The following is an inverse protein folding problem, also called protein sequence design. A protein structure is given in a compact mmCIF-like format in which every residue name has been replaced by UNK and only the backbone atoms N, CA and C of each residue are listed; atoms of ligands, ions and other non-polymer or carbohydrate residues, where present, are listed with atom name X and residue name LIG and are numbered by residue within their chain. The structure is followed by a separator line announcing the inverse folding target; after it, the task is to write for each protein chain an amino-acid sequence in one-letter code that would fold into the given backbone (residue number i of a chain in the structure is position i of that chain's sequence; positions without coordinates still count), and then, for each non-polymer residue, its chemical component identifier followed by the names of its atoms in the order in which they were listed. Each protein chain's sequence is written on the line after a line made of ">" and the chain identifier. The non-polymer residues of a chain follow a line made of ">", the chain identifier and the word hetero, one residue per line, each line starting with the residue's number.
data_IF_819328615147
#
_entry.id   IF_819328615147
#
_cell.length_a   1.000
_cell.length_b   1.000
_cell.length_c   1.000
_cell.angle_alpha   90.00
_cell.angle_beta   90.00
_cell.angle_gamma   90.00
#
_symmetry.space_group_name_H-M   'P 1'
#
loop_
_entity.id
_entity.type
_entity.pdbx_description
1 polymer ?
#
# COMPACT_ATOMS: atom_id res chain seq x y z
N UNK A 1 20.08 1.52 10.36
CA UNK A 1 19.70 1.54 8.88
C UNK A 1 18.76 2.49 8.38
N UNK A 2 19.01 3.62 7.87
CA UNK A 2 18.35 4.87 7.40
C UNK A 2 17.14 4.46 6.87
N UNK A 3 16.22 5.00 8.22
CA UNK A 3 14.73 5.04 7.56
C UNK A 3 14.44 5.77 6.52
N UNK A 4 13.46 4.93 5.73
CA UNK A 4 13.28 5.08 4.01
C UNK A 4 12.08 5.68 3.84
N UNK A 5 11.77 6.44 3.44
CA UNK A 5 10.41 7.28 3.12
C UNK A 5 10.07 6.99 1.94
N UNK A 6 9.15 7.83 1.47
CA UNK A 6 8.62 8.06 -0.16
C UNK A 6 8.47 7.05 -1.08
N UNK A 7 8.04 6.67 -2.29
CA UNK A 7 8.36 5.96 -3.77
C UNK A 7 9.24 4.99 -3.57
N UNK A 8 9.44 3.57 -3.77
CA UNK A 8 10.51 2.79 -3.73
C UNK A 8 10.61 2.59 -5.52
N UNK A 9 11.83 2.78 -6.13
CA UNK A 9 12.30 2.69 -7.39
C UNK A 9 13.01 1.92 -7.59
N UNK A 10 13.38 1.01 -8.81
CA UNK A 10 14.26 -0.10 -9.50
C UNK A 10 15.83 0.53 -9.44
N UNK A 11 16.30 1.69 -9.54
CA UNK A 11 17.58 2.30 -9.86
C UNK A 11 18.51 1.75 -8.80
N UNK A 12 19.50 0.77 -9.24
CA UNK A 12 20.43 -0.33 -8.77
C UNK A 12 20.68 -0.49 -7.62
N UNK A 13 20.56 -1.72 -7.37
CA UNK A 13 21.12 -2.98 -6.31
C UNK A 13 20.57 -2.28 -4.84
N UNK A 14 19.19 -2.33 -5.24
CA UNK A 14 18.78 -1.97 -3.54
C UNK A 14 17.55 -3.18 -4.02
N UNK A 15 17.99 -4.11 -2.42
CA UNK A 15 17.14 -4.97 -1.72
C UNK A 15 15.86 -4.16 -2.06
N UNK A 16 14.78 -5.33 -2.07
CA UNK A 16 13.22 -4.86 -1.23
C UNK A 16 12.85 -4.32 -0.26
N UNK A 17 12.27 -3.80 -0.20
CA UNK A 17 11.70 -3.67 1.59
C UNK A 17 10.81 -4.07 1.54
N UNK A 18 11.10 -5.02 2.63
CA UNK A 18 10.31 -6.50 2.97
C UNK A 18 9.60 -6.26 4.49
N UNK A 19 9.34 -4.80 5.08
CA UNK A 19 8.98 -4.73 6.34
C UNK A 19 7.41 -4.44 6.37
N UNK A 20 6.58 -5.12 5.15
CA UNK A 20 5.18 -5.31 5.41
C UNK A 20 4.57 -6.31 6.11
N UNK A 21 4.91 -6.57 7.64
CA UNK A 21 4.49 -7.43 8.52
C UNK A 21 3.41 -7.05 8.88
N UNK A 22 3.20 -6.13 8.97
CA UNK A 22 2.34 -5.12 10.05
C UNK A 22 0.84 -4.92 9.16
N UNK A 23 -0.62 -6.02 9.62
CA UNK A 23 -1.42 -5.36 9.10
C UNK A 23 -1.73 -5.67 7.40
N UNK A 24 -2.67 -5.91 7.22
CA UNK A 24 -3.38 -5.71 5.91
C UNK A 24 -2.99 -4.32 5.19
N UNK A 25 -4.00 -3.59 4.43
CA UNK A 25 -4.71 -2.47 4.53
C UNK A 25 -4.63 -1.22 5.14
N UNK A 26 -4.90 -1.46 6.28
CA UNK A 26 -4.47 -0.56 7.29
C UNK A 26 -5.31 1.31 7.26
N UNK A 27 -6.98 0.74 6.40
CA UNK A 27 -7.14 2.24 6.00
C UNK A 27 -7.66 3.10 7.63
N UNK A 28 -8.33 2.51 8.77
CA UNK A 28 -8.72 3.60 9.62
C UNK A 28 -7.80 4.13 10.24
N UNK A 29 -6.81 3.56 10.63
CA UNK A 29 -5.46 4.43 10.65
C UNK A 29 -4.58 5.23 9.85
N UNK A 30 -4.67 4.61 8.49
CA UNK A 30 -4.47 5.54 7.86
C UNK A 30 -5.39 7.03 7.40
N UNK A 31 -6.72 7.20 7.35
CA UNK A 31 -7.26 8.29 7.95
C UNK A 31 -6.99 8.83 8.95
N UNK A 32 -6.90 8.63 10.29
CA UNK A 32 -6.28 8.86 11.93
C UNK A 32 -5.00 10.01 11.33
N UNK A 33 -3.94 8.90 10.49
CA UNK A 33 -2.23 9.57 10.17
C UNK A 33 -2.40 10.62 9.50
N UNK A 34 -3.26 10.60 8.06
CA UNK A 34 -3.65 11.63 7.52
C UNK A 34 -3.74 13.01 7.83
N UNK A 35 -5.06 12.99 9.02
CA UNK A 35 -5.52 13.73 9.39
C UNK A 35 -4.95 14.43 10.28
N UNK A 36 -3.65 13.80 11.25
CA UNK A 36 -2.86 14.41 12.06
C UNK A 36 -2.00 15.18 11.13
N UNK A 37 -1.32 14.39 10.00
CA UNK A 37 -0.44 15.31 9.74
C UNK A 37 -0.79 16.40 8.84
N UNK A 38 -2.15 16.84 8.24
CA UNK A 38 -3.32 17.88 7.84
C UNK A 38 -2.90 19.19 8.95
N UNK A 39 -3.47 18.60 9.80
CA UNK A 39 -3.80 19.25 11.30
C UNK A 39 -2.32 20.37 11.43
N UNK A 40 -1.27 19.07 11.43
CA UNK A 40 0.22 19.82 12.24
C UNK A 40 1.19 20.50 10.97
N UNK A 41 0.53 19.89 9.32
CA UNK A 41 1.62 20.53 8.63
C UNK A 41 0.46 21.19 7.55
N UNK A 42 -0.02 22.89 7.29
CA UNK A 42 -0.81 23.40 6.23
C UNK A 42 0.15 23.29 4.87
N UNK A 43 -0.60 22.97 3.93
CA UNK A 43 -0.20 23.49 2.90
C UNK A 43 0.69 24.42 2.80
N UNK A 44 1.89 23.71 2.18
CA UNK A 44 3.12 25.02 1.64
C UNK A 44 3.51 25.21 0.27
N UNK A 45 3.22 24.02 -0.07
CA UNK A 45 3.93 23.42 -1.73
C UNK A 45 4.80 22.47 -1.49
N UNK A 46 4.92 21.80 -0.93
CA UNK A 46 5.66 20.76 -0.22
C UNK A 46 5.94 19.89 -1.42
N UNK A 47 7.09 19.41 -1.63
CA UNK A 47 7.68 18.36 -2.71
C UNK A 47 7.05 16.87 -2.19
N UNK A 48 6.61 16.16 -2.96
CA UNK A 48 6.65 14.67 -2.03
C UNK A 48 7.72 13.93 -1.45
N UNK A 49 9.04 14.31 -1.71
CA UNK A 49 9.90 14.02 -0.87
C UNK A 49 9.83 14.71 0.63
N UNK A 50 9.57 16.22 0.55
CA UNK A 50 9.47 16.73 1.93
C UNK A 50 8.29 16.20 2.70
N UNK A 51 7.13 15.51 2.24
CA UNK A 51 5.56 15.24 3.05
C UNK A 51 6.38 14.17 2.96
N UNK A 52 7.19 13.20 2.89
CA UNK A 52 7.81 11.70 3.01
C UNK A 52 8.31 11.63 3.87
N UNK A 53 9.46 12.43 4.07
CA UNK A 53 10.23 13.03 5.35
C UNK A 53 9.31 13.08 6.55
N UNK A 54 8.73 14.12 6.28
CA UNK A 54 8.02 15.12 7.64
C UNK A 54 6.86 14.23 8.38
N UNK A 55 5.97 13.45 7.40
CA UNK A 55 5.10 12.56 8.07
C UNK A 55 5.93 11.39 8.68
N UNK A 56 6.94 11.16 9.11
CA UNK A 56 7.59 10.72 10.23
C UNK A 56 7.44 11.04 11.51
N UNK A 57 7.64 12.06 11.38
CA UNK A 57 7.45 13.50 12.68
C UNK A 57 6.43 13.12 13.57
N UNK A 58 4.73 13.04 13.04
CA UNK A 58 3.86 12.44 14.09
C UNK A 58 3.57 11.66 14.43
N UNK A 59 4.45 10.24 14.37
CA UNK A 59 4.25 8.88 14.95
C UNK A 59 4.70 8.76 16.79
N UNK A 60 5.58 9.54 17.28
CA UNK A 60 5.74 9.83 18.42
C UNK A 60 4.08 10.71 19.25
N UNK A 61 3.72 11.57 18.80
CA UNK A 61 2.50 12.34 19.15
C UNK A 61 1.22 11.02 19.16
N UNK A 62 1.11 10.61 17.79
CA UNK A 62 -0.14 9.69 17.67
C UNK A 62 0.03 8.55 18.37
N UNK A 63 1.20 7.66 19.16
CA UNK A 63 1.50 6.87 19.92
C UNK A 63 1.30 7.34 21.53
N UNK A 64 2.05 8.81 21.78
CA UNK A 64 1.74 8.97 23.10
C UNK A 64 0.21 9.30 23.32
N UNK A 65 -0.20 9.79 22.77
CA UNK A 65 -1.59 10.52 22.28
C UNK A 65 -2.37 8.96 22.32
N UNK A 66 -2.45 7.40 22.05
CA UNK A 66 -2.98 6.92 21.51
C UNK A 66 -4.20 7.00 20.63
N UNK A 67 -3.98 7.84 19.78
CA UNK A 67 -5.01 8.63 19.02
C UNK A 67 -5.35 7.20 17.81
N UNK A 68 -4.84 5.93 17.58
CA UNK A 68 -5.03 4.32 16.77
C UNK A 68 -6.02 3.57 18.04
N UNK A 69 -6.42 4.29 19.03
CA UNK A 69 -7.00 3.18 19.78
C UNK A 69 -6.40 1.88 20.09
N UNK A 70 -5.16 1.99 20.18
CA UNK A 70 -4.35 0.42 20.30
C UNK A 70 -4.14 0.21 21.82
N UNK A 71 -4.47 -1.09 22.13
CA UNK A 71 -4.40 -1.47 23.59
C UNK A 71 -3.08 -1.59 23.85
N UNK A 72 -1.86 -1.82 23.27
CA UNK A 72 -0.46 -2.36 23.88
C UNK A 72 0.14 -1.17 23.03
N UNK A 73 1.27 -0.66 23.53
CA UNK A 73 1.76 0.65 23.42
C UNK A 73 2.87 -0.20 22.38
N UNK A 74 3.60 -1.53 22.31
CA UNK A 74 3.95 -2.10 21.34
C UNK A 74 3.22 -2.56 20.05
N UNK A 75 2.00 -2.50 19.50
CA UNK A 75 1.27 -2.95 18.93
C UNK A 75 1.23 -1.54 18.44
N UNK A 76 0.98 -0.40 18.88
CA UNK A 76 0.93 1.05 18.35
C UNK A 76 1.92 1.70 17.96
N UNK A 77 2.84 1.51 18.10
CA UNK A 77 4.45 1.80 17.76
C UNK A 77 3.98 1.21 16.55
N UNK A 78 4.15 -0.21 16.28
CA UNK A 78 4.33 -1.36 14.97
C UNK A 78 3.77 -0.67 13.94
N UNK A 79 1.98 -0.50 14.35
CA UNK A 79 1.05 -0.09 13.35
C UNK A 79 1.17 1.57 13.12
N UNK A 80 1.51 2.49 14.09
CA UNK A 80 2.09 4.03 13.44
C UNK A 80 2.96 3.87 12.66
N UNK A 81 4.11 3.25 12.70
CA UNK A 81 5.08 3.24 11.91
C UNK A 81 5.03 2.63 10.44
N UNK A 82 4.28 1.76 10.40
CA UNK A 82 3.77 1.02 9.21
C UNK A 82 2.43 1.66 8.46
N UNK A 83 1.96 2.52 9.04
CA UNK A 83 1.21 3.19 8.63
C UNK A 83 1.86 5.06 7.73
N UNK A 84 2.49 5.39 8.59
CA UNK A 84 3.36 6.67 8.13
C UNK A 84 4.03 6.35 6.88
N UNK A 85 5.20 4.86 7.55
CA UNK A 85 5.91 4.63 5.77
C UNK A 85 5.06 4.67 4.72
N UNK A 86 3.60 4.00 4.42
CA UNK A 86 2.81 3.41 3.47
C UNK A 86 2.52 5.11 2.56
N UNK A 87 2.28 6.27 3.85
CA UNK A 87 1.40 7.46 3.63
C UNK A 87 2.39 8.23 3.00
N UNK A 88 3.97 8.17 3.51
CA UNK A 88 4.89 8.99 2.97
C UNK A 88 5.32 8.91 1.64
N UNK A 89 4.13 7.56 0.61
CA UNK A 89 4.39 7.52 -0.85
C UNK A 89 3.34 8.55 -1.03
N UNK A 90 2.55 8.95 -0.57
CA UNK A 90 1.42 9.90 -1.41
C UNK A 90 1.68 11.14 -0.91
N UNK A 91 1.23 12.31 -2.29
CA UNK A 91 1.14 13.60 -2.41
C UNK A 91 0.19 14.17 -1.35
N UNK A 92 0.66 15.47 -1.06
CA UNK A 92 -0.57 16.19 0.07
C UNK A 92 -2.11 16.33 -0.33
N UNK A 93 -2.36 16.08 -1.89
CA UNK A 93 -3.70 15.95 -2.40
C UNK A 93 -4.38 14.70 -1.87
N UNK A 94 -3.53 13.70 -2.33
CA UNK A 94 -3.68 12.56 -1.50
C UNK A 94 -3.76 12.12 -0.39
N UNK A 95 -3.26 12.61 0.82
CA UNK A 95 -3.41 12.57 1.89
C UNK A 95 -4.55 13.50 2.37
N UNK A 96 -4.93 14.98 1.99
CA UNK A 96 -6.55 15.35 1.68
C UNK A 96 -7.55 14.49 1.65
N UNK A 97 -7.22 14.23 0.35
CA UNK A 97 -8.23 13.15 -0.33
C UNK A 97 -8.71 11.60 0.98
N UNK A 98 -7.74 11.04 1.29
CA UNK A 98 -7.76 10.44 2.56
C UNK A 98 -8.59 10.84 3.61
N UNK A 99 -8.20 12.00 4.23
CA UNK A 99 -8.58 12.35 5.78
C UNK A 99 -10.23 13.13 5.32
N UNK A 100 -10.52 13.52 4.09
CA UNK A 100 -11.73 13.84 3.66
C UNK A 100 -12.61 13.05 3.60
N UNK A 101 -14.11 13.71 4.71
CA UNK A 101 -15.28 12.51 4.74
C UNK A 101 -16.36 13.13 3.31
N UNK A 102 -15.80 13.88 2.32
CA UNK A 102 -16.91 13.40 1.16
C UNK A 102 -15.99 12.12 0.24
N UNK A 103 -14.95 11.83 0.57
CA UNK A 103 -13.94 10.65 -0.27
C UNK A 103 -15.07 9.20 0.01
N UNK A 104 -15.05 8.71 -0.67
CA UNK A 104 -15.74 7.45 -0.79
C UNK A 104 -14.55 6.31 -0.40
N UNK A 105 -15.82 5.69 0.59
CA UNK A 105 -14.49 4.44 1.51
C UNK A 105 -14.00 3.69 0.54
N UNK A 106 -14.41 3.29 -0.10
CA UNK A 106 -13.84 2.30 -1.61
C UNK A 106 -12.89 3.10 -2.51
N UNK A 107 -12.97 4.37 -2.31
CA UNK A 107 -11.91 4.87 -3.19
C UNK A 107 -10.36 5.48 -2.27
N UNK A 108 -10.93 5.08 -1.05
CA UNK A 108 -9.83 5.61 0.17
C UNK A 108 -9.36 4.76 0.38
N UNK A 109 -9.91 2.63 0.45
CA UNK A 109 -9.55 1.72 0.17
C UNK A 109 -8.41 1.36 -1.17
N UNK A 110 -9.05 1.76 -2.46
CA UNK A 110 -8.11 1.82 -3.19
C UNK A 110 -6.58 2.66 -3.58
N UNK A 111 -6.57 4.00 -2.50
CA UNK A 111 -5.61 4.83 -2.36
C UNK A 111 -4.79 4.41 -1.53
N UNK A 112 -5.46 3.53 -0.03
CA UNK A 112 -4.03 2.84 0.86
C UNK A 112 -3.74 1.77 -0.12
N UNK A 113 -3.98 0.85 -1.27
CA UNK A 113 -3.30 0.07 -1.85
C UNK A 113 -2.14 0.59 -2.27
N UNK A 114 -2.47 1.46 -3.29
CA UNK A 114 -2.16 2.76 -3.96
C UNK A 114 -0.75 3.24 -3.11
N UNK A 115 -0.83 3.32 -2.19
CA UNK A 115 0.00 4.01 -1.22
C UNK A 115 1.43 2.29 -0.73
N UNK A 116 0.49 1.56 -0.32
CA UNK A 116 0.92 0.49 -0.38
C UNK A 116 2.18 -0.21 -1.38
N UNK A 117 1.74 -0.12 -2.34
CA UNK A 117 2.13 -0.39 -3.60
C UNK A 117 3.44 0.30 -4.33
N UNK A 118 3.28 1.71 -3.73
CA UNK A 118 4.29 2.87 -4.39
C UNK A 118 5.36 3.31 -3.36
N UNK A 119 5.42 2.54 -1.73
CA UNK A 119 6.03 2.56 -0.63
C UNK A 119 7.11 1.12 -0.51
N UNK A 120 6.48 -0.31 -1.13
CA UNK A 120 6.89 -1.62 -1.29
C UNK A 120 7.06 -1.62 -2.51
N UNK A 121 8.16 -1.73 -3.73
CA UNK A 121 8.49 -1.94 -5.05
C UNK A 121 7.84 -3.40 -5.22
N UNK A 122 8.36 -4.43 -4.36
CA UNK A 122 8.21 -5.39 -4.74
C UNK A 122 6.17 -5.90 -4.19
N UNK A 123 5.86 -5.34 -3.83
CA UNK A 123 4.11 -5.21 -3.52
C UNK A 123 3.57 -5.04 -4.76
N UNK A 124 4.08 -3.52 -5.46
CA UNK A 124 4.17 -2.54 -6.60
C UNK A 124 3.71 -3.27 -8.03
N UNK A 125 5.13 -4.47 -7.99
CA UNK A 125 5.26 -5.34 -8.86
C UNK A 125 4.55 -6.64 -9.03
N UNK A 126 4.41 -7.03 -7.67
CA UNK A 126 3.31 -8.68 -7.69
C UNK A 126 1.69 -7.88 -8.25
N UNK A 127 1.39 -6.65 -7.75
CA UNK A 127 -0.03 -5.72 -8.33
C UNK A 127 0.42 -5.55 -10.11
N UNK A 128 0.97 -5.67 -10.38
CA UNK A 128 0.80 -5.32 -11.76
C UNK A 128 1.30 -6.45 -12.77
N UNK A 129 2.57 -7.36 -12.41
CA UNK A 129 2.63 -8.39 -12.97
C UNK A 129 2.02 -9.81 -12.71
N UNK A 130 1.32 -10.02 -11.62
CA UNK A 130 0.42 -11.09 -11.19
C UNK A 130 -0.85 -10.56 -10.79
N UNK A 131 -0.88 -9.57 -10.13
CA UNK A 131 -2.89 -9.01 -9.74
C UNK A 131 -3.57 -8.73 -11.18
N UNK A 132 -3.42 -7.82 -11.96
CA UNK A 132 -3.50 -7.27 -12.86
C UNK A 132 -3.20 -8.11 -14.13
N UNK A 133 -2.32 -8.86 -14.70
CA UNK A 133 -2.01 -10.04 -15.83
C UNK A 133 -3.05 -11.34 -15.24
N UNK A 134 -3.29 -11.78 -14.13
CA UNK A 134 -4.53 -12.88 -14.31
C UNK A 134 -5.71 -12.03 -14.18
N UNK A 135 -5.98 -11.32 -13.99
CA UNK A 135 -7.29 -10.13 -14.11
C UNK A 135 -7.71 -9.94 -15.75
N UNK A 136 -6.56 -10.05 -16.58
CA UNK A 136 -7.08 -9.39 -18.02
C UNK A 136 -7.14 -10.69 -18.67
N UNK A 137 -6.92 -12.11 -18.04
CA UNK A 137 -6.73 -13.22 -18.41
C UNK A 137 -8.22 -13.99 -18.59
N UNK A 138 -8.44 -13.51 -17.16
CA UNK A 138 -9.87 -13.45 -16.47
C UNK A 138 -9.86 -14.61 -15.79
N UNK A 139 -8.63 -14.99 -15.31
CA UNK A 139 -8.44 -16.51 -14.13
C UNK A 139 -8.18 -15.63 -12.66
N UNK A 140 -8.75 -16.89 -11.73
CA UNK A 140 -8.65 -16.67 -10.28
C UNK A 140 -6.97 -16.33 -9.67
N UNK A 141 -6.92 -15.55 -8.49
CA UNK A 141 -5.64 -15.57 -7.94
C UNK A 141 -5.21 -16.47 -6.75
N UNK A 142 -4.51 -17.17 -6.66
CA UNK A 142 -4.01 -18.15 -5.49
C UNK A 142 -2.60 -17.84 -4.49
N UNK A 143 -2.49 -18.27 -3.45
CA UNK A 143 -1.03 -17.98 -2.67
C UNK A 143 -0.27 -18.89 -3.16
N UNK A 144 -0.17 -19.80 -4.31
CA UNK A 144 0.65 -20.21 -5.39
C UNK A 144 1.20 -19.22 -6.04
N UNK A 145 0.57 -18.44 -6.42
CA UNK A 145 0.80 -17.44 -7.57
C UNK A 145 1.92 -15.88 -7.07
N UNK A 146 1.47 -15.83 -5.68
CA UNK A 146 2.44 -15.57 -5.09
C UNK A 146 3.85 -16.25 -4.86
N UNK A 147 3.80 -17.25 -4.66
CA UNK A 147 5.06 -18.57 -4.33
C UNK A 147 5.62 -18.45 -5.32
N UNK A 148 5.42 -18.34 -6.44
CA UNK A 148 5.50 -18.64 -8.20
C UNK A 148 6.24 -17.29 -8.50
N UNK A 149 5.75 -15.78 -7.90
CA UNK A 149 6.56 -14.79 -8.34
C UNK A 149 7.40 -14.31 -7.14
N UNK A 150 7.63 -14.68 -6.37
CA UNK A 150 8.87 -14.57 -5.32
C UNK A 150 9.89 -15.49 -5.80
N UNK A 151 9.61 -16.98 -6.33
CA UNK A 151 10.97 -17.71 -6.94
C UNK A 151 11.35 -16.92 -7.96
N UNK A 152 10.33 -16.61 -9.23
CA UNK A 152 10.93 -15.38 -10.26
C UNK A 152 11.74 -14.60 -9.60
N UNK A 153 11.60 -13.96 -8.68
CA UNK A 153 11.89 -12.36 -8.79
C UNK A 153 13.66 -13.13 -7.71
N UNK A 154 13.61 -13.88 -6.94
CA UNK A 154 14.36 -14.42 -6.13
C UNK A 154 15.79 -14.66 -6.92
N UNK A 155 15.91 -14.73 -7.84
CA UNK A 155 17.13 -14.91 -9.05
C UNK A 155 17.22 -13.47 -9.35
N UNK A 156 17.27 -12.94 -9.60
CA UNK A 156 17.48 -10.95 -9.31
C UNK A 156 17.56 -10.42 -7.87
N UNK A 157 17.31 -11.02 -6.65
CA UNK A 157 16.59 -10.51 -5.23
C UNK A 157 17.07 -11.30 -4.67
N UNK A 158 18.30 -11.41 -3.88
CA UNK A 158 18.93 -12.94 -2.67
C UNK A 158 18.35 -12.13 -1.78
N UNK A 159 18.19 -11.20 -1.39
CA UNK A 159 16.78 -11.12 -0.12
C UNK A 159 15.89 -11.43 -0.11
N UNK A 160 15.19 -12.39 -1.01
CA UNK A 160 13.76 -13.30 -1.22
C UNK A 160 14.28 -14.40 -0.19
N UNK A 161 15.61 -14.57 -1.05
CA UNK A 161 16.15 -16.02 -0.74
C UNK A 161 16.29 -16.44 1.14
N UNK A 162 16.71 -15.04 1.52
CA UNK A 162 17.53 -14.79 2.98
C UNK A 162 16.18 -15.16 4.04
N UNK A 163 14.97 -14.48 3.64
CA UNK A 163 14.00 -14.43 4.44
C UNK A 163 13.58 -15.90 5.13
N UNK A 164 12.85 -16.32 6.73
CA UNK A 164 12.43 -17.20 6.66
C UNK A 164 11.02 -17.43 6.51
N UNK A 165 10.70 -18.90 6.43
CA UNK A 165 9.44 -19.05 6.07
C UNK A 165 8.52 -18.59 6.72
N UNK A 166 8.57 -18.10 8.47
CA UNK A 166 7.76 -17.28 8.68
C UNK A 166 6.90 -16.06 8.58
N UNK A 167 8.11 -15.40 7.78
CA UNK A 167 8.52 -14.11 7.49
C UNK A 167 7.90 -14.13 5.72
N UNK A 168 8.09 -15.42 5.32
CA UNK A 168 7.31 -15.67 4.20
C UNK A 168 6.23 -15.68 3.51
N UNK A 169 5.57 -16.36 4.60
CA UNK A 169 4.01 -16.95 5.15
C UNK A 169 3.47 -15.19 4.83
N UNK A 170 4.14 -14.55 6.37
CA UNK A 170 3.55 -13.36 6.86
C UNK A 170 3.76 -12.02 5.79
N UNK A 171 4.16 -12.13 4.64
CA UNK A 171 4.24 -11.20 3.72
C UNK A 171 3.04 -11.34 3.05
N UNK A 172 3.24 -13.13 2.54
CA UNK A 172 2.24 -13.14 1.64
C UNK A 172 0.72 -13.11 2.05
N UNK A 173 0.33 -13.56 3.39
CA UNK A 173 -0.54 -13.26 4.35
C UNK A 173 -1.23 -12.06 4.19
N UNK A 174 -0.25 -10.71 4.65
CA UNK A 174 -0.35 -9.41 4.50
C UNK A 174 -0.54 -9.09 3.12
N UNK A 175 -0.07 -9.06 2.17
CA UNK A 175 -0.52 -9.02 0.88
C UNK A 175 -2.01 -9.33 -0.02
N UNK A 176 -1.92 -10.79 0.40
CA UNK A 176 -3.71 -11.22 0.22
C UNK A 176 -4.83 -10.33 1.30
N UNK A 177 -4.18 -10.20 2.83
CA UNK A 177 -5.24 -9.62 3.53
C UNK A 177 -5.47 -8.16 2.98
N UNK A 178 -5.03 -7.55 2.17
CA UNK A 178 -5.03 -6.14 1.82
C UNK A 178 -5.35 -5.67 0.47
N UNK A 179 -4.90 -6.90 -0.67
CA UNK A 179 -5.79 -7.05 -1.62
C UNK A 179 -7.83 -7.27 -0.99
N UNK A 180 -7.72 -7.59 -0.43
CA UNK A 180 -9.42 -8.46 0.09
C UNK A 180 -10.06 -6.85 1.18
N UNK A 181 -8.99 -6.77 2.28
CA UNK A 181 -9.84 -5.20 2.50
C UNK A 181 -9.37 -3.87 1.80
N UNK A 182 -8.67 -4.07 0.59
CA UNK A 182 -9.11 -2.94 -0.89
C UNK A 182 -10.16 -3.46 -1.73
N UNK A 183 -11.18 -4.68 -1.70
CA UNK A 183 -12.39 -4.80 -2.70
C UNK A 183 -11.42 -5.66 -3.71
N UNK A 184 -10.18 -5.96 -4.02
CA UNK A 184 -9.66 -6.18 -5.42
C UNK A 184 -10.02 -7.67 -5.65
N UNK A 185 -10.03 -8.74 -4.47
CA UNK A 185 -10.27 -9.87 -4.34
C UNK A 185 -11.20 -10.39 -3.57
N UNK A 186 -12.11 -10.95 -4.07
CA UNK A 186 -13.35 -11.30 -3.12
C UNK A 186 -13.29 -13.00 -3.77
N UNK A 187 -14.13 -13.88 -2.03
CA UNK A 187 -14.10 -14.94 -2.11
C UNK A 187 -15.49 -15.51 -3.40
N UNK A 188 -14.69 -16.40 -4.29
CA UNK A 188 -15.67 -16.71 -5.40
C UNK A 188 -16.00 -18.27 -4.96
N UNK A 189 -16.72 -19.06 -6.05
CA UNK A 189 -17.29 -20.05 -5.88
C UNK A 189 -16.03 -21.18 -5.83
N UNK A 190 -16.34 -22.31 -4.97
CA UNK A 190 -15.51 -23.29 -4.23
C UNK A 190 -14.45 -23.28 -3.84
N UNK A 191 -13.68 -21.81 -3.35
CA UNK A 191 -12.29 -21.66 -2.56
C UNK A 191 -11.68 -20.61 -3.68
N UNK A 192 -11.47 -20.08 -4.37
CA UNK A 192 -10.92 -19.19 -5.28
C UNK A 192 -11.06 -17.80 -4.77
N UNK A 193 -9.85 -17.22 -4.83
CA UNK A 193 -10.25 -15.84 -4.51
C UNK A 193 -10.29 -15.27 -6.31
N UNK A 194 -11.58 -14.76 -6.03
CA UNK A 194 -11.58 -13.95 -8.14
C UNK A 194 -11.73 -12.52 -7.73
N UNK A 195 -10.88 -12.38 -9.12
CA UNK A 195 -10.23 -10.51 -8.85
C UNK A 195 -11.77 -9.75 -9.11
N UNK A 196 -12.31 -8.97 -8.66
CA UNK A 196 -13.03 -7.94 -8.90
C UNK A 196 -12.50 -6.46 -9.94
N UNK A 197 -12.96 -6.07 -10.57
CA UNK A 197 -12.56 -5.29 -11.56
C UNK A 197 -12.42 -3.85 -10.49
N UNK A 198 -11.55 -2.67 -10.62
CA UNK A 198 -11.18 -1.50 -9.96
C UNK A 198 -12.31 -0.50 -10.43
N UNK A 199 -12.85 -0.12 -9.75
CA UNK A 199 -13.71 1.10 -10.44
C UNK A 199 -13.58 2.63 -9.44
N UNK A 200 -12.74 3.18 -10.11
CA UNK A 200 -13.08 4.48 -9.46
C UNK A 200 -13.83 5.93 -9.86
N UNK A 201 -13.29 6.55 -8.43
CA UNK A 201 -14.67 7.71 -8.78
C UNK A 201 -13.78 8.80 -9.02
N UNK A 202 -14.50 10.06 -9.95
CA UNK A 202 -14.20 10.94 -10.32
C UNK A 202 -12.82 12.16 -9.72
N UNK A 203 -12.94 11.90 -8.27
CA UNK A 203 -12.06 12.51 -7.27
C UNK A 203 -11.29 11.77 -7.72
N UNK A 204 -10.60 10.69 -7.41
CA UNK A 204 -9.63 9.81 -7.33
C UNK A 204 -9.06 9.74 -8.31
N UNK A 205 -9.41 10.00 -9.65
CA UNK A 205 -8.98 9.37 -10.92
C UNK A 205 -8.47 10.91 -11.34
N UNK A 206 -9.20 11.97 -10.71
CA UNK A 206 -8.79 13.50 -10.90
C UNK A 206 -7.07 13.61 -10.39
N UNK A 207 -6.87 12.87 -9.20
CA UNK A 207 -5.56 12.92 -8.88
C UNK A 207 -4.10 12.37 -9.24
N UNK A 208 -4.61 11.28 -10.14
CA UNK A 208 -3.72 10.76 -10.67
C UNK A 208 -3.63 10.93 -12.61
N UNK A 209 -4.31 11.82 -12.98
CA UNK A 209 -4.14 12.04 -14.30
C UNK A 209 -2.96 12.08 -14.61
N UNK A 210 -1.97 12.85 -13.61
CA UNK A 210 0.12 12.45 -14.28
C UNK A 210 0.35 11.60 -13.91
N UNK A 211 -0.35 10.76 -13.23
CA UNK A 211 1.14 9.04 -12.62
C UNK A 211 0.18 8.04 -13.19
N UNK A 212 0.62 7.81 -14.60
CA UNK A 212 0.22 6.41 -15.18
C UNK A 212 0.21 5.28 -14.65
N UNK A 213 1.34 5.54 -13.88
CA UNK A 213 1.95 4.07 -13.85
C UNK A 213 1.31 3.62 -12.87
N UNK A 214 0.53 4.16 -11.32
CA UNK A 214 -0.40 3.89 -10.21
C UNK A 214 -1.55 3.05 -10.65
N UNK A 215 -1.99 3.16 -11.72
CA UNK A 215 -3.19 2.86 -12.62
C UNK A 215 -2.64 1.26 -12.55
N UNK A 216 -1.70 0.30 -13.46
CA UNK A 216 -1.33 -0.54 -13.44
C UNK A 216 -1.35 -1.33 -11.89
N UNK A 217 -1.69 -0.91 -10.60
CA UNK A 217 -1.50 -2.00 -9.31
C UNK A 217 -2.85 -1.93 -9.51
N UNK A 218 -3.02 -2.16 -10.40
CA UNK A 218 -5.10 -2.37 -10.40
C UNK A 218 -5.53 -3.31 -11.25
N UNK A 219 -6.88 -4.29 -10.94
CA UNK A 219 -7.46 -5.14 -12.29
C UNK A 219 -8.31 -4.13 -12.79
N UNK A 220 -7.61 -3.31 -14.00
CA UNK A 220 -8.83 -2.26 -14.79
C UNK A 220 -8.07 -2.69 -15.81
N UNK A 221 -8.68 -2.76 -17.21
CA UNK A 221 -8.64 -2.43 -18.24
C UNK A 221 -8.28 -1.50 -19.36
N UNK A 222 -8.78 -0.15 -18.78
CA UNK A 222 -8.67 1.26 -19.35
C UNK A 222 -7.43 1.75 -18.56
N UNK A 223 -6.11 1.88 -19.28
CA UNK A 223 -5.92 3.02 -18.96
C UNK A 223 -6.88 4.40 -18.72
N UNK A 224 -6.79 4.77 -17.90
CA UNK A 224 -7.72 6.12 -17.44
C UNK A 224 -7.46 7.43 -18.27
N UNK A 225 -7.39 7.24 -19.41
CA UNK A 225 -7.24 8.68 -20.32
C UNK A 225 -8.11 9.72 -20.19
#
# INVERSE_FOLDING_TARGET
>A
MRERWGVERERQDSRYRLSFTVGGLLLPQGVVCARRFLDSHPNVGMSKEEIGERITSIRDEIVDSNALAIRTMSANKRVTAEVCKRLSALSFAELDFLASEESSMQDCRYLMWMAMCRYYLFVGEFATEVLRERFLLGETIALDDYDRYVLNKAMWHPELEAISAATASKLRGNVFKAMREAGLIERGPQGADVIAPAVFGQRLAGLERDNAASWLFFPSRDRMN
#
